data_IF_699831384301
#
_entry.id   IF_699831384301
#
_cell.length_a   1.000
_cell.length_b   1.000
_cell.length_c   1.000
_cell.angle_alpha   90.00
_cell.angle_beta   90.00
_cell.angle_gamma   90.00
#
_symmetry.space_group_name_H-M   'P 1'
#
loop_
_entity.id
_entity.type
_entity.pdbx_description
1 polymer ?
#
# COMPACT_ATOMS: atom_id res chain seq x y z
N UNK A 1 2.01 -4.77 -23.03
CA UNK A 1 2.49 -4.56 -21.40
C UNK A 1 1.34 -5.45 -20.45
N UNK A 2 1.80 -6.09 -19.46
CA UNK A 2 1.14 -6.94 -19.05
C UNK A 2 0.59 -6.48 -17.30
N UNK A 3 -0.47 -6.95 -17.16
CA UNK A 3 -1.05 -6.24 -15.38
C UNK A 3 -1.55 -7.74 -14.81
N UNK A 4 -0.90 -7.82 -13.43
CA UNK A 4 -2.06 -8.96 -12.52
C UNK A 4 -2.00 -8.25 -11.82
N UNK A 5 -3.74 -8.66 -11.53
CA UNK A 5 -3.95 -8.06 -10.42
C UNK A 5 -4.64 -8.92 -9.42
N UNK A 6 -3.83 -9.12 -8.03
CA UNK A 6 -4.25 -10.08 -7.05
C UNK A 6 -4.74 -9.48 -5.99
N UNK A 7 -6.11 -9.48 -5.94
CA UNK A 7 -6.99 -9.83 -4.60
C UNK A 7 -6.83 -10.43 -3.69
N UNK A 8 -6.52 -10.11 -2.36
CA UNK A 8 -6.29 -10.64 -1.20
C UNK A 8 -6.79 -10.29 0.29
N UNK A 9 -7.08 -11.25 0.91
CA UNK A 9 -6.73 -11.24 2.34
C UNK A 9 -5.81 -11.40 3.37
N UNK A 10 -5.66 -10.47 4.08
CA UNK A 10 -4.46 -10.66 4.99
C UNK A 10 -4.74 -10.48 5.87
N UNK A 11 -3.75 -11.35 7.03
CA UNK A 11 -4.11 -11.35 8.54
C UNK A 11 -2.68 -11.65 9.30
N UNK A 12 -2.80 -11.04 10.69
CA UNK A 12 -1.79 -11.05 11.07
C UNK A 12 -0.35 -10.27 10.70
N UNK A 13 -0.92 -9.30 9.83
CA UNK A 13 0.40 -8.47 8.91
C UNK A 13 0.67 -7.40 10.33
N UNK A 14 2.39 -7.03 9.84
CA UNK A 14 2.58 -5.89 10.77
C UNK A 14 1.97 -4.42 10.18
N UNK A 15 1.60 -4.00 11.07
CA UNK A 15 1.51 -2.44 11.58
C UNK A 15 2.54 -1.39 11.72
N UNK A 16 3.01 -2.15 12.68
CA UNK A 16 4.37 -1.13 12.98
C UNK A 16 5.55 -1.49 11.83
N UNK A 17 5.40 -0.36 10.70
CA UNK A 17 6.40 -0.27 9.63
C UNK A 17 7.83 0.25 10.05
N UNK A 18 7.87 0.95 11.02
CA UNK A 18 9.12 1.54 11.53
C UNK A 18 9.06 1.76 13.16
N UNK A 19 9.81 2.18 14.01
CA UNK A 19 9.61 2.15 15.48
C UNK A 19 8.69 3.78 15.65
N UNK A 20 8.61 4.56 14.58
CA UNK A 20 8.41 6.09 14.67
C UNK A 20 7.17 5.67 14.15
N UNK A 21 6.52 4.54 13.00
CA UNK A 21 5.46 4.34 12.11
C UNK A 21 4.59 3.24 12.27
N UNK A 22 3.67 3.51 12.87
CA UNK A 22 2.46 2.43 13.35
C UNK A 22 0.94 2.65 12.07
N UNK A 23 0.61 1.70 11.71
CA UNK A 23 -1.00 1.73 11.47
C UNK A 23 -1.07 1.34 9.69
N UNK A 24 -0.15 1.34 9.08
CA UNK A 24 -0.36 0.07 8.17
C UNK A 24 1.01 -0.55 7.78
N UNK A 25 0.85 -1.24 6.72
CA UNK A 25 2.36 -1.87 6.80
C UNK A 25 3.45 -1.03 5.60
N UNK A 26 4.40 -1.53 6.02
CA UNK A 26 5.63 -0.85 5.25
C UNK A 26 5.52 -1.11 3.33
N UNK A 27 5.21 0.10 2.36
CA UNK A 27 5.44 -0.22 1.23
C UNK A 27 6.56 -0.91 0.36
N UNK A 28 7.55 -0.96 1.46
CA UNK A 28 8.80 -2.33 0.99
C UNK A 28 8.18 -3.25 1.29
N UNK A 29 7.19 -4.27 2.81
CA UNK A 29 6.61 -5.29 2.07
C UNK A 29 5.21 -5.76 0.81
N UNK A 30 4.87 -4.56 0.45
CA UNK A 30 4.40 -4.62 -0.66
C UNK A 30 5.13 -4.80 -1.68
N UNK A 31 6.56 -3.91 -1.87
CA UNK A 31 7.26 -3.97 -2.99
C UNK A 31 7.83 -6.12 -2.86
N UNK A 32 8.50 -6.09 -1.63
CA UNK A 32 8.76 -7.94 -1.02
C UNK A 32 7.82 -8.79 -1.53
N UNK A 33 6.31 -8.85 -1.36
CA UNK A 33 5.29 -9.35 -1.93
C UNK A 33 5.55 -9.48 -3.16
N UNK A 34 5.49 -8.57 -4.49
CA UNK A 34 5.41 -8.02 -5.55
C UNK A 34 6.94 -9.01 -6.19
N UNK A 35 8.17 -9.06 -5.46
CA UNK A 35 8.89 -9.56 -5.95
C UNK A 35 9.18 -11.18 -5.79
N UNK A 36 8.00 -11.51 -4.80
CA UNK A 36 8.23 -12.94 -4.18
C UNK A 36 7.22 -13.37 -4.85
N UNK A 37 6.34 -12.89 -5.88
CA UNK A 37 5.27 -13.32 -6.35
C UNK A 37 6.42 -13.64 -8.04
N UNK A 38 6.95 -12.81 -8.55
CA UNK A 38 8.03 -12.55 -9.26
C UNK A 38 8.96 -14.20 -9.40
N UNK A 39 9.57 -14.41 -8.34
CA UNK A 39 10.30 -15.58 -7.81
C UNK A 39 9.10 -17.12 -7.84
N UNK A 40 7.66 -17.06 -7.07
CA UNK A 40 6.98 -18.36 -7.63
C UNK A 40 6.79 -18.36 -9.43
N UNK A 41 6.38 -17.17 -10.04
CA UNK A 41 6.09 -17.56 -11.32
C UNK A 41 7.19 -17.89 -12.06
N UNK A 42 8.27 -17.30 -11.94
CA UNK A 42 9.80 -18.28 -12.57
C UNK A 42 9.85 -19.43 -12.29
N UNK A 43 10.05 -19.72 -10.94
CA UNK A 43 10.76 -20.87 -10.06
C UNK A 43 9.74 -22.00 -10.08
N UNK A 44 8.74 -21.94 -9.74
CA UNK A 44 7.30 -22.92 -9.37
C UNK A 44 6.55 -22.70 -10.72
N UNK A 45 6.11 -22.21 -11.32
CA UNK A 45 5.59 -21.86 -12.26
C UNK A 45 5.87 -21.89 -13.87
N UNK A 46 7.57 -21.57 -13.81
CA UNK A 46 8.11 -21.88 -15.31
C UNK A 46 8.15 -20.72 -15.93
N UNK A 47 7.92 -19.43 -15.84
CA UNK A 47 7.70 -18.58 -16.26
C UNK A 47 9.03 -17.59 -16.36
N UNK A 48 10.16 -17.62 -16.77
CA UNK A 48 11.45 -17.66 -16.53
C UNK A 48 11.72 -16.17 -16.71
N UNK A 49 11.04 -15.48 -17.73
CA UNK A 49 11.29 -14.13 -18.47
C UNK A 49 10.25 -13.51 -17.54
N UNK A 50 9.28 -14.09 -17.15
CA UNK A 50 8.71 -12.73 -16.01
C UNK A 50 9.91 -11.69 -15.60
N UNK A 51 9.48 -10.39 -15.62
CA UNK A 51 10.04 -9.42 -14.89
C UNK A 51 8.93 -8.62 -14.69
N UNK A 52 9.36 -8.48 -13.19
CA UNK A 52 7.85 -7.34 -12.17
C UNK A 52 8.85 -6.00 -12.69
N UNK A 53 8.16 -4.81 -12.91
CA UNK A 53 8.63 -3.66 -13.40
C UNK A 53 7.87 -2.84 -12.02
N UNK A 54 6.77 -2.54 -11.67
CA UNK A 54 6.07 -1.40 -10.81
C UNK A 54 5.05 -2.13 -10.35
N UNK A 55 4.62 -1.82 -9.31
CA UNK A 55 3.26 -2.32 -8.18
C UNK A 55 2.60 -1.13 -8.18
N UNK A 56 1.02 -1.41 -7.63
CA UNK A 56 -0.13 -0.58 -7.51
C UNK A 56 -0.51 -1.91 -6.22
N UNK A 57 -0.66 -0.94 -5.14
CA UNK A 57 -1.05 -1.10 -4.03
C UNK A 57 -2.71 -0.31 -3.34
N UNK A 58 -3.89 -1.33 -3.23
CA UNK A 58 -5.26 -0.62 -3.33
C UNK A 58 -5.81 -1.55 -1.85
N UNK A 59 -5.72 -0.52 -0.51
CA UNK A 59 -6.67 -1.19 0.49
C UNK A 59 -8.13 -1.41 0.47
N UNK A 60 -9.18 -2.34 0.56
CA UNK A 60 -10.80 -2.43 0.85
C UNK A 60 -10.39 -2.25 2.19
N UNK A 61 -10.20 -2.20 2.90
CA UNK A 61 -10.27 -2.48 4.44
C UNK A 61 -8.84 -2.83 5.35
N UNK A 62 -8.90 -2.48 6.70
CA UNK A 62 -7.75 -2.52 7.82
C UNK A 62 -8.38 -2.78 8.64
N UNK A 63 -8.43 -3.35 9.58
CA UNK A 63 -8.70 -3.90 10.57
C UNK A 63 -7.64 -3.84 11.74
N UNK A 64 -7.45 -3.13 12.98
CA UNK A 64 -6.24 -3.20 13.98
C UNK A 64 -6.88 -3.78 14.73
N UNK A 65 -5.72 -4.98 14.08
CA UNK A 65 -6.01 -6.41 15.60
C UNK A 65 -5.22 -5.49 16.63
N UNK A 66 -5.77 -5.48 17.79
CA UNK A 66 -5.13 -5.08 19.16
C UNK A 66 -4.28 -6.00 19.75
N UNK A 67 -4.46 -6.81 19.77
CA UNK A 67 -3.56 -8.15 20.20
C UNK A 67 -2.19 -8.39 19.94
N UNK A 68 -1.71 -8.32 20.81
CA UNK A 68 -0.15 -9.00 21.00
C UNK A 68 0.01 -10.09 20.91
N UNK A 69 1.24 -10.70 19.86
CA UNK A 69 1.17 -12.13 19.76
C UNK A 69 1.98 -12.95 21.33
N UNK A 70 0.99 -13.68 21.84
CA UNK A 70 1.78 -14.80 22.42
C UNK A 70 3.02 -15.35 22.18
N UNK A 71 4.02 -15.13 22.39
CA UNK A 71 4.93 -16.28 22.52
C UNK A 71 5.47 -17.44 22.93
N UNK A 72 5.37 -18.95 22.50
CA UNK A 72 6.19 -19.86 23.54
C UNK A 72 7.11 -19.61 24.24
N UNK A 73 7.00 -20.26 25.40
CA UNK A 73 8.60 -20.06 26.48
C UNK A 73 9.53 -20.46 25.72
N UNK A 74 10.63 -19.81 26.22
CA UNK A 74 11.74 -19.99 25.83
C UNK A 74 12.69 -20.63 26.80
N UNK A 75 14.04 -21.34 26.27
CA UNK A 75 14.63 -21.48 27.40
C UNK A 75 15.88 -19.92 27.42
N UNK A 76 16.02 -20.05 29.21
CA UNK A 76 16.92 -18.34 29.67
C UNK A 76 18.41 -18.48 28.77
N UNK A 77 18.99 -17.98 28.19
CA UNK A 77 20.00 -17.55 27.92
C UNK A 77 21.11 -17.85 29.32
N UNK A 78 20.83 -17.85 29.96
CA UNK A 78 21.93 -18.18 31.45
C UNK A 78 21.62 -19.18 32.51
N UNK A 79 21.93 -20.24 32.10
CA UNK A 79 21.90 -21.87 32.78
C UNK A 79 20.88 -22.05 33.38
N UNK A 80 20.64 -23.54 32.63
CA UNK A 80 19.86 -24.31 33.53
C UNK A 80 17.85 -24.44 33.32
N UNK A 81 17.83 -25.17 32.18
CA UNK A 81 16.60 -26.03 31.95
C UNK A 81 15.22 -25.38 32.45
N UNK A 82 15.23 -24.15 32.84
CA UNK A 82 13.19 -23.68 32.87
C UNK A 82 13.32 -22.67 31.82
N UNK A 83 11.85 -23.33 31.18
CA UNK A 83 10.72 -22.48 30.28
C UNK A 83 10.69 -21.21 31.16
N UNK A 84 11.21 -19.83 30.16
CA UNK A 84 10.77 -18.54 30.84
C UNK A 84 9.88 -17.68 29.98
N UNK A 85 8.92 -17.29 29.60
CA UNK A 85 8.26 -16.58 29.08
C UNK A 85 9.15 -15.59 29.00
N UNK A 86 9.16 -15.21 27.38
CA UNK A 86 9.84 -14.26 26.41
C UNK A 86 9.27 -13.00 26.85
N UNK A 87 10.48 -11.95 27.18
CA UNK A 87 9.79 -10.88 27.00
C UNK A 87 9.06 -10.16 26.08
N UNK A 88 7.76 -9.53 26.79
CA UNK A 88 7.01 -9.10 25.76
C UNK A 88 7.24 -8.04 24.96
N UNK A 89 6.64 -8.19 23.43
CA UNK A 89 7.22 -7.05 22.47
C UNK A 89 5.71 -6.10 22.00
N UNK A 90 6.11 -5.21 22.10
CA UNK A 90 5.08 -4.50 21.48
C UNK A 90 4.45 -4.84 19.37
N UNK A 91 4.17 -5.80 19.10
CA UNK A 91 3.52 -5.80 17.82
C UNK A 91 2.23 -5.71 17.59
N UNK A 92 1.78 -4.95 16.50
CA UNK A 92 0.69 -4.22 16.30
C UNK A 92 0.45 -5.21 14.81
N UNK A 93 -1.09 -5.75 14.99
CA UNK A 93 -1.03 -6.82 13.90
C UNK A 93 -2.21 -6.06 13.70
N UNK A 94 -2.68 -6.55 12.35
CA UNK A 94 -3.87 -5.88 11.04
C UNK A 94 -4.09 -7.20 10.41
N UNK A 95 -5.66 -7.37 9.76
CA UNK A 95 -5.89 -7.95 9.05
C UNK A 95 -6.77 -7.33 8.35
N UNK A 96 -7.17 -7.46 6.98
CA UNK A 96 -7.97 -6.25 6.12
C UNK A 96 -8.32 -7.30 4.66
N UNK A 97 -7.99 -6.12 3.51
CA UNK A 97 -8.61 -7.07 2.58
C UNK A 97 -8.14 -5.70 1.30
N UNK A 98 -6.79 -6.54 0.83
CA UNK A 98 -6.34 -5.20 -0.30
C UNK A 98 -6.14 -5.83 -1.37
N UNK A 99 -5.39 -5.21 -2.45
CA UNK A 99 -4.92 -6.15 -4.17
C UNK A 99 -3.57 -4.96 -4.39
N UNK A 100 -2.96 -6.04 -4.67
CA UNK A 100 -1.63 -5.85 -5.26
C UNK A 100 -1.73 -5.98 -6.86
N UNK A 101 -1.50 -4.91 -7.55
CA UNK A 101 -1.50 -4.86 -8.87
C UNK A 101 -0.35 -4.83 -9.67
N UNK A 102 0.28 -5.77 -9.98
CA UNK A 102 1.66 -5.83 -11.16
C UNK A 102 1.61 -5.66 -12.05
N UNK A 103 2.59 -4.26 -12.69
CA UNK A 103 3.11 -4.54 -13.59
C UNK A 103 4.37 -5.51 -14.33
N UNK A 104 4.66 -5.52 -15.38
CA UNK A 104 4.98 -7.09 -15.42
C UNK A 104 5.61 -7.01 -17.38
N UNK A 105 6.92 -7.42 -17.21
CA UNK A 105 7.05 -7.52 -18.98
C UNK A 105 7.33 -9.44 -19.24
N UNK A 106 7.07 -10.22 -19.75
CA UNK A 106 7.45 -11.39 -20.21
C UNK A 106 8.30 -11.06 -21.53
N UNK A 107 9.30 -11.18 -21.44
CA UNK A 107 10.41 -10.95 -22.69
C UNK A 107 10.47 -12.03 -23.93
N UNK A 108 10.36 -13.31 -23.57
CA UNK A 108 10.14 -14.42 -24.79
C UNK A 108 8.72 -14.71 -24.80
N UNK A 109 8.43 -14.80 -26.12
CA UNK A 109 7.22 -15.00 -26.84
C UNK A 109 7.07 -16.85 -25.95
N UNK A 110 7.43 -17.61 -25.95
CA UNK A 110 8.14 -18.47 -24.98
C UNK A 110 7.41 -18.86 -23.85
N UNK A 111 6.89 -17.87 -22.95
CA UNK A 111 6.82 -18.13 -21.38
C UNK A 111 5.18 -16.91 -22.27
N UNK A 112 4.79 -16.63 -23.22
CA UNK A 112 3.08 -16.18 -23.01
C UNK A 112 2.26 -17.40 -23.43
N UNK A 113 2.85 -18.58 -24.40
CA UNK A 113 1.48 -19.32 -24.20
C UNK A 113 1.17 -20.08 -23.14
N UNK A 114 2.03 -20.90 -22.22
CA UNK A 114 2.22 -20.97 -21.08
C UNK A 114 1.57 -20.00 -19.92
N UNK A 115 1.81 -18.85 -19.94
CA UNK A 115 0.91 -18.05 -19.07
C UNK A 115 -0.29 -17.64 -19.80
N UNK A 116 -0.83 -17.94 -20.78
CA UNK A 116 -2.50 -17.72 -21.22
C UNK A 116 -2.69 -18.77 -20.48
N UNK A 117 -2.58 -20.23 -21.08
CA UNK A 117 -2.62 -21.29 -20.22
C UNK A 117 -3.36 -21.82 -19.07
N UNK A 118 -1.85 -20.95 -18.09
CA UNK A 118 -1.77 -20.80 -16.74
C UNK A 118 -3.24 -19.95 -16.49
N UNK A 119 -3.91 -18.77 -17.47
CA UNK A 119 -4.95 -18.10 -16.60
C UNK A 119 -6.71 -18.35 -17.09
N UNK A 120 -6.08 -19.07 -17.84
CA UNK A 120 -7.76 -19.56 -19.24
C UNK A 120 -8.04 -21.38 -18.51
N UNK A 121 -6.99 -21.94 -18.32
CA UNK A 121 -7.26 -22.83 -17.58
C UNK A 121 -6.96 -23.61 -16.33
N UNK A 122 -5.67 -22.85 -15.54
CA UNK A 122 -5.00 -23.51 -14.26
C UNK A 122 -5.42 -22.04 -13.33
N UNK A 123 -6.03 -21.01 -13.55
CA UNK A 123 -6.37 -19.97 -12.51
C UNK A 123 -6.37 -20.90 -11.04
N UNK A 124 -6.82 -21.48 -10.54
CA UNK A 124 -6.87 -22.36 -9.38
C UNK A 124 -5.47 -22.50 -9.05
N UNK A 125 -4.70 -23.08 -9.60
CA UNK A 125 -2.98 -23.94 -9.37
C UNK A 125 -2.64 -22.57 -9.43
N UNK A 126 -2.23 -21.51 -10.30
CA UNK A 126 -1.79 -20.10 -9.88
C UNK A 126 -2.53 -19.38 -8.56
N UNK A 127 -3.58 -19.34 -8.30
CA UNK A 127 -4.05 -18.91 -7.20
C UNK A 127 -3.32 -19.90 -5.97
N UNK A 128 -3.09 -21.00 -6.04
CA UNK A 128 -2.89 -22.07 -4.80
C UNK A 128 -1.46 -21.77 -4.66
N UNK A 129 -0.59 -21.57 -6.06
CA UNK A 129 1.03 -21.53 -5.71
C UNK A 129 1.20 -20.35 -5.08
N UNK A 130 0.36 -19.10 -5.42
CA UNK A 130 1.19 -17.59 -5.27
C UNK A 130 0.31 -18.04 -3.79
N UNK A 131 -0.77 -17.99 -2.92
CA UNK A 131 -1.31 -18.37 -1.96
C UNK A 131 -0.13 -19.21 -0.54
N UNK A 132 0.43 -20.28 -1.12
CA UNK A 132 0.98 -21.04 -0.36
C UNK A 132 2.50 -20.21 -0.06
N UNK A 133 2.91 -19.88 -1.11
CA UNK A 133 4.37 -18.96 -1.06
C UNK A 133 4.28 -17.15 -0.94
N UNK A 134 3.04 -16.22 -0.64
CA UNK A 134 3.09 -15.21 -0.25
C UNK A 134 2.65 -14.76 1.24
N UNK A 135 3.46 -14.15 1.70
CA UNK A 135 3.04 -13.57 2.81
C UNK A 135 3.06 -11.43 2.90
N UNK A 136 2.31 -10.75 3.41
CA UNK A 136 2.33 -9.60 3.32
C UNK A 136 2.50 -8.78 4.71
N UNK A 137 3.57 -8.17 4.75
CA UNK A 137 4.12 -7.43 6.23
C UNK A 137 4.19 -9.08 6.94
N UNK A 138 4.81 -10.01 7.08
CA UNK A 138 5.14 -11.25 7.70
C UNK A 138 3.56 -11.97 8.04
N UNK A 139 2.48 -11.16 8.00
CA UNK A 139 1.32 -12.07 7.66
C UNK A 139 0.72 -13.20 7.24
N UNK A 140 -0.25 -13.68 7.14
CA UNK A 140 -0.70 -15.15 5.48
C UNK A 140 -1.48 -14.35 5.03
N UNK A 141 -1.68 -14.69 3.58
CA UNK A 141 -1.98 -14.18 2.76
C UNK A 141 -3.09 -15.27 2.19
N UNK A 142 -4.24 -14.85 1.58
CA UNK A 142 -5.25 -15.64 1.23
C UNK A 142 -6.08 -14.86 -0.25
N UNK A 143 -5.56 -15.58 -1.74
CA UNK A 143 -5.68 -15.00 -2.65
C UNK A 143 -7.70 -15.31 -3.06
N UNK A 144 -8.43 -14.52 -3.65
CA UNK A 144 -9.38 -14.90 -4.29
C UNK A 144 -10.56 -15.69 -3.40
N UNK A 145 -10.83 -15.11 -2.51
CA UNK A 145 -11.51 -15.24 -1.68
C UNK A 145 -12.98 -14.28 -1.71
N UNK A 146 -13.76 -14.30 -1.48
CA UNK A 146 -14.87 -13.83 -1.93
C UNK A 146 -14.85 -12.61 -0.18
N UNK A 147 -14.73 -11.32 -0.35
CA UNK A 147 -14.66 -10.04 0.43
C UNK A 147 -15.71 -9.05 0.57
N UNK A 148 -15.10 -8.33 1.06
CA UNK A 148 -16.32 -6.66 1.22
C UNK A 148 -15.84 -5.93 -0.20
N UNK A 149 -14.53 -6.28 -1.34
CA UNK A 149 -14.60 -6.02 -1.83
C UNK A 149 -15.24 -6.64 -2.95
N UNK A 150 -15.83 -7.94 -3.23
CA UNK A 150 -16.44 -8.92 -3.69
C UNK A 150 -15.59 -10.15 -4.08
N UNK A 151 -16.14 -11.32 -4.75
CA UNK A 151 -15.23 -12.48 -5.36
C UNK A 151 -14.79 -12.23 -6.95
N UNK A 152 -13.59 -10.65 -6.31
CA UNK A 152 -13.05 -10.91 -7.34
C UNK A 152 -11.59 -11.94 -7.71
N UNK A 153 -12.12 -12.45 -8.84
CA UNK A 153 -11.18 -13.51 -9.06
C UNK A 153 -9.44 -12.96 -9.61
N UNK A 154 -8.46 -13.43 -9.67
CA UNK A 154 -6.94 -12.60 -10.21
C UNK A 154 -7.86 -12.81 -11.86
N UNK A 155 -6.98 -11.17 -12.01
CA UNK A 155 -7.26 -10.77 -13.31
C UNK A 155 -5.84 -10.38 -13.56
N UNK A 156 -6.09 -11.04 -15.24
CA UNK A 156 -4.64 -10.77 -15.96
C UNK A 156 -5.39 -9.88 -17.24
N UNK A 157 -4.73 -8.43 -17.81
CA UNK A 157 -5.20 -8.30 -18.95
C UNK A 157 -4.18 -7.29 -19.16
N UNK A 158 -4.01 -7.42 -20.83
CA UNK A 158 -3.00 -6.91 -21.40
C UNK A 158 -3.20 -5.22 -21.78
N UNK A 159 -2.93 -4.49 -21.83
CA UNK A 159 -2.81 -3.13 -22.08
C UNK A 159 -1.92 -2.49 -23.12
N UNK A 160 -2.35 -1.70 -23.79
CA UNK A 160 -1.55 -1.19 -24.84
C UNK A 160 -0.91 0.63 -24.74
N UNK A 161 -1.78 0.90 -22.95
CA UNK A 161 -1.12 2.31 -22.80
C UNK A 161 -1.70 2.20 -21.07
N UNK A 162 -1.08 2.68 -19.99
CA UNK A 162 -1.42 2.76 -19.10
C UNK A 162 -2.51 3.30 -18.52
N UNK A 163 -3.32 4.42 -18.91
CA UNK A 163 -4.46 4.84 -19.15
C UNK A 163 -5.81 3.25 -18.96
N UNK A 164 -5.62 2.95 -20.11
CA UNK A 164 -6.81 1.67 -20.07
C UNK A 164 -6.30 0.41 -19.41
N UNK A 165 -5.10 0.48 -18.67
CA UNK A 165 -4.54 -0.40 -17.65
C UNK A 165 -5.52 0.70 -16.41
N UNK A 166 -5.54 1.42 -16.07
CA UNK A 166 -6.29 2.24 -14.82
C UNK A 166 -7.98 2.14 -15.13
N UNK A 167 -8.32 2.64 -16.70
CA UNK A 167 -9.81 2.20 -16.59
C UNK A 167 -10.08 0.56 -16.25
N UNK A 168 -9.64 -0.33 -16.83
CA UNK A 168 -10.06 -1.69 -16.55
C UNK A 168 -9.99 -1.65 -14.58
N UNK A 169 -8.85 -1.25 -13.76
CA UNK A 169 -8.29 -1.73 -12.46
C UNK A 169 -9.70 -0.53 -11.77
N UNK A 170 -10.29 0.42 -12.47
CA UNK A 170 -11.62 1.22 -11.59
C UNK A 170 -12.46 0.40 -12.32
N UNK A 171 -12.60 -0.08 -13.31
CA UNK A 171 -13.97 -1.03 -13.57
C UNK A 171 -13.50 -2.29 -12.44
N UNK A 172 -12.61 -2.68 -11.94
CA UNK A 172 -12.78 -3.81 -11.38
C UNK A 172 -12.79 -3.29 -9.67
N UNK A 173 -13.18 -2.07 -9.51
CA UNK A 173 -13.05 -1.61 -7.89
C UNK A 173 -13.27 -0.65 -8.33
N UNK A 174 -14.62 0.05 -8.48
CA UNK A 174 -15.06 1.40 -8.59
C UNK A 174 -15.34 2.46 -7.66
N UNK A 175 -15.74 1.86 -6.77
CA UNK A 175 -16.17 2.62 -5.55
C UNK A 175 -15.76 2.09 -3.88
N UNK A 176 -14.59 0.90 -3.48
CA UNK A 176 -14.53 -0.05 -2.73
C UNK A 176 -12.72 0.09 -2.39
N UNK A 177 -12.22 1.42 -2.58
CA UNK A 177 -10.82 1.06 -2.80
C UNK A 177 -10.35 2.46 -2.61
N UNK A 178 -8.99 2.50 -1.39
CA UNK A 178 -8.03 3.66 -1.29
C UNK A 178 -6.15 3.01 -2.20
N UNK A 179 -6.25 3.69 -3.06
CA UNK A 179 -5.29 3.45 -3.77
C UNK A 179 -3.97 4.33 -2.50
N UNK A 180 -3.27 3.58 -2.81
CA UNK A 180 -1.96 4.08 -1.75
C UNK A 180 -0.88 5.03 -2.76
N UNK A 181 -0.54 6.20 -2.97
CA UNK A 181 0.54 7.21 -3.73
C UNK A 181 1.44 7.36 -2.98
N UNK A 182 2.69 7.76 -3.93
CA UNK A 182 3.82 8.16 -3.36
C UNK A 182 3.90 9.70 -3.31
N UNK A 183 4.01 10.06 -2.29
CA UNK A 183 4.44 12.02 -2.11
C UNK A 183 5.98 11.85 -1.29
N UNK A 184 6.72 11.49 -2.05
CA UNK A 184 8.13 11.84 -1.46
C UNK A 184 8.60 13.18 -1.93
N UNK A 185 8.39 13.70 -3.27
CA UNK A 185 8.15 14.83 -3.57
C UNK A 185 7.89 16.08 -2.36
N UNK A 186 7.07 15.68 -2.62
CA UNK A 186 6.06 16.39 -1.70
C UNK A 186 6.18 17.28 -0.09
N UNK A 187 6.86 15.30 0.12
CA UNK A 187 7.72 15.15 1.81
C UNK A 187 8.77 15.81 1.33
N UNK A 188 9.96 16.02 0.75
CA UNK A 188 10.63 16.67 0.40
C UNK A 188 11.57 17.71 0.25
N UNK A 189 10.24 18.46 -0.56
CA UNK A 189 10.07 19.74 -0.93
C UNK A 189 9.61 20.63 0.24
N UNK A 190 8.78 20.17 1.33
CA UNK A 190 8.38 20.77 2.43
C UNK A 190 9.69 20.66 3.46
N UNK A 191 10.58 19.53 3.68
CA UNK A 191 11.33 19.24 4.25
C UNK A 191 12.60 20.37 4.08
N UNK A 192 13.04 20.85 2.79
CA UNK A 192 13.81 21.95 2.66
C UNK A 192 13.19 23.45 3.00
N UNK A 193 11.58 23.77 2.81
CA UNK A 193 10.75 24.60 3.59
C UNK A 193 11.29 24.62 4.71
N UNK A 194 11.19 23.79 5.69
CA UNK A 194 11.83 23.64 6.96
C UNK A 194 13.15 23.46 7.66
N UNK A 195 14.34 24.09 6.92
CA UNK A 195 15.44 23.47 7.33
C UNK A 195 16.08 22.66 7.60
N UNK A 196 15.74 21.63 6.18
CA UNK A 196 15.83 20.66 5.95
C UNK A 196 15.12 19.30 7.10
N UNK A 197 14.16 20.03 8.17
CA UNK A 197 14.14 18.82 9.22
C UNK A 197 12.86 17.65 8.24
N UNK A 198 13.05 16.36 8.44
CA UNK A 198 12.34 15.34 7.73
C UNK A 198 11.17 14.92 8.68
N UNK A 199 11.41 15.31 10.31
CA UNK A 199 10.74 15.22 11.02
C UNK A 199 9.68 15.64 11.26
N UNK A 200 9.97 17.47 11.29
CA UNK A 200 8.99 18.38 11.23
C UNK A 200 8.26 18.56 10.36
N UNK A 201 8.77 18.26 9.02
CA UNK A 201 8.02 18.49 7.85
C UNK A 201 6.91 17.45 7.58
N UNK A 202 7.68 16.39 8.06
CA UNK A 202 6.23 15.27 8.42
C UNK A 202 5.51 15.76 9.01
N UNK A 203 5.78 15.88 10.77
CA UNK A 203 4.41 16.06 11.28
C UNK A 203 3.99 17.39 10.58
N UNK A 204 4.03 18.49 9.93
CA UNK A 204 3.50 19.68 9.44
C UNK A 204 2.50 18.92 8.09
N UNK A 205 2.89 18.63 7.54
CA UNK A 205 2.00 17.47 6.50
C UNK A 205 1.16 16.79 6.90
N UNK A 206 1.46 16.04 8.17
CA UNK A 206 0.15 15.61 8.44
C UNK A 206 -0.87 15.90 9.38
N UNK A 207 -0.12 17.20 10.13
CA UNK A 207 -0.75 18.41 10.44
C UNK A 207 -1.95 19.00 9.44
N UNK A 208 -1.42 19.62 8.44
CA UNK A 208 -1.98 19.88 7.50
C UNK A 208 -2.96 19.23 6.81
N UNK A 209 -2.90 17.81 6.69
CA UNK A 209 -3.64 17.14 6.41
C UNK A 209 -4.59 16.57 6.86
N UNK A 210 -4.48 17.05 8.23
CA UNK A 210 -5.93 16.99 9.48
C UNK A 210 -6.62 18.48 9.04
N UNK A 211 -6.18 19.46 9.23
CA UNK A 211 -7.06 20.64 9.19
C UNK A 211 -7.65 20.85 8.17
N UNK A 212 -6.77 20.50 6.92
CA UNK A 212 -7.71 20.65 5.44
C UNK A 212 -9.12 20.08 5.63
N UNK A 213 -8.76 18.82 6.98
CA UNK A 213 -10.29 17.84 6.25
C UNK A 213 -10.90 18.29 7.28
N UNK A 214 -10.51 19.06 8.34
CA UNK A 214 -11.84 19.43 9.43
C UNK A 214 -12.35 21.19 8.45
N UNK A 215 -11.46 21.30 8.35
CA UNK A 215 -11.74 22.48 7.39
C UNK A 215 -13.83 21.99 6.43
N UNK A 216 -13.36 21.35 5.76
CA UNK A 216 -13.83 20.30 4.47
C UNK A 216 -15.29 19.84 5.21
N UNK A 217 -14.75 18.90 6.02
CA UNK A 217 -15.93 18.34 7.63
C UNK A 217 -16.77 19.49 7.66
N UNK A 218 -15.89 20.42 8.21
CA UNK A 218 -17.38 21.80 8.88
C UNK A 218 -17.77 22.66 7.60
N UNK A 219 -17.35 22.67 6.63
CA UNK A 219 -18.27 23.24 5.61
C UNK A 219 -19.67 22.43 5.20
N UNK A 220 -19.54 20.90 5.30
CA UNK A 220 -20.22 19.87 5.15
C UNK A 220 -21.66 19.76 6.58
N UNK A 221 -20.69 19.82 7.74
CA UNK A 221 -21.78 19.86 8.79
C UNK A 221 -22.14 21.24 8.93
N UNK A 222 -21.91 22.06 8.49
CA UNK A 222 -22.47 23.34 8.42
C UNK A 222 -24.28 23.09 8.06
N UNK A 223 -24.60 22.02 7.35
CA UNK A 223 -25.67 22.06 6.71
C UNK A 223 -26.39 20.73 7.89
N UNK A 224 -25.68 20.14 8.96
CA UNK A 224 -27.02 20.13 9.57
C UNK A 224 -25.65 20.23 11.33
N UNK A 225 -26.59 21.42 11.84
CA UNK A 225 -25.91 21.29 13.44
C UNK A 225 -24.63 21.47 13.80
N UNK A 226 -24.63 22.74 14.50
CA UNK A 226 -23.69 23.63 15.18
C UNK A 226 -23.10 22.52 16.16
N UNK A 227 -21.92 22.06 16.39
CA UNK A 227 -20.99 21.54 17.51
C UNK A 227 -19.45 22.23 16.96
N UNK A 228 -18.89 23.05 17.55
CA UNK A 228 -17.91 23.38 17.44
C UNK A 228 -16.59 22.97 16.76
N UNK A 229 -15.80 22.77 15.97
CA UNK A 229 -14.57 22.44 15.54
C UNK A 229 -13.32 22.09 15.96
N UNK A 230 -13.72 23.65 17.36
CA UNK A 230 -12.70 23.14 18.40
C UNK A 230 -13.02 22.27 19.22
N UNK A 231 -14.16 21.65 19.72
CA UNK A 231 -14.24 21.09 20.77
C UNK A 231 -13.75 19.38 20.50
N UNK A 232 -13.84 18.96 19.10
CA UNK A 232 -13.14 17.97 18.47
C UNK A 232 -12.08 17.91 18.39
N UNK A 233 -11.15 18.96 18.50
CA UNK A 233 -9.47 19.58 18.30
C UNK A 233 -8.65 18.96 20.20
N UNK A 234 -9.99 19.01 21.30
CA UNK A 234 -9.10 18.69 22.91
C UNK A 234 -9.60 17.45 22.81
N UNK A 235 -9.89 16.36 21.95
CA UNK A 235 -10.21 15.04 22.89
C UNK A 235 -8.41 14.45 23.07
N UNK A 236 -7.89 13.54 23.75
CA UNK A 236 -6.98 13.08 23.36
C UNK A 236 -6.83 11.93 22.78
N UNK A 237 -8.26 11.19 22.29
CA UNK A 237 -8.08 10.51 20.83
C UNK A 237 -7.69 10.99 19.42
N UNK A 238 -6.93 11.66 19.67
CA UNK A 238 -5.80 12.33 18.24
C UNK A 238 -5.18 11.27 17.39
N UNK A 239 -4.87 9.76 17.95
CA UNK A 239 -4.49 8.74 17.03
C UNK A 239 -5.62 7.94 17.54
N UNK A 240 -6.78 8.04 17.65
CA UNK A 240 -7.71 6.61 17.55
C UNK A 240 -8.59 6.49 16.35
N UNK A 241 -8.06 5.43 15.25
CA UNK A 241 -8.76 5.38 14.43
C UNK A 241 -9.78 4.14 14.67
N UNK A 242 -9.87 4.18 15.85
CA UNK A 242 -11.85 3.53 15.69
C UNK A 242 -12.28 4.36 15.81
N UNK A 243 -12.24 5.79 15.92
CA UNK A 243 -13.31 6.72 15.46
C UNK A 243 -13.23 6.78 13.48
N UNK A 244 -12.22 6.17 12.83
CA UNK A 244 -12.57 5.84 11.58
C UNK A 244 -13.81 4.74 11.65
N UNK A 245 -14.35 4.99 11.46
CA UNK A 245 -16.31 4.14 10.79
C UNK A 245 -15.42 4.43 9.34
N UNK A 246 -15.37 3.52 8.16
CA UNK A 246 -15.61 3.51 7.03
C UNK A 246 -17.12 3.75 6.62
N UNK A 247 -17.83 3.94 7.45
CA UNK A 247 -19.12 4.22 7.04
C UNK A 247 -19.67 5.86 6.60
N UNK A 248 -18.70 6.14 5.91
CA UNK A 248 -18.89 7.51 5.15
C UNK A 248 -20.03 7.43 4.00
N UNK A 249 -20.92 8.11 4.79
CA UNK A 249 -22.69 7.35 4.28
C UNK A 249 -22.49 7.43 2.61
N UNK A 250 -22.30 6.49 1.86
CA UNK A 250 -21.92 6.32 0.10
C UNK A 250 -22.95 7.02 -0.71
N UNK A 251 -24.27 7.22 0.27
CA UNK A 251 -25.18 7.64 -0.42
C UNK A 251 -25.11 8.54 -1.26
N UNK A 252 -24.03 9.63 -0.55
CA UNK A 252 -23.66 11.17 -0.97
C UNK A 252 -22.97 10.95 -2.36
N UNK A 253 -22.22 9.91 -2.50
CA UNK A 253 -21.05 9.60 -3.43
C UNK A 253 -21.48 9.41 -4.64
N UNK A 254 -22.93 9.18 -5.04
CA UNK A 254 -23.27 8.71 -6.13
C UNK A 254 -23.93 10.14 -6.70
N UNK A 255 -24.10 10.86 -6.20
CA UNK A 255 -24.56 12.35 -6.25
C UNK A 255 -24.15 13.18 -7.90
N UNK A 256 -24.28 13.57 -9.28
CA UNK A 256 -23.78 14.25 -10.23
C UNK A 256 -22.78 15.32 -9.93
N UNK A 257 -23.48 16.08 -8.67
CA UNK A 257 -22.52 17.50 -8.78
C UNK A 257 -21.82 16.95 -7.86
N UNK A 258 -21.25 15.88 -6.72
CA UNK A 258 -20.00 15.67 -6.06
C UNK A 258 -19.24 14.86 -7.09
N UNK A 259 -19.52 14.64 -8.35
CA UNK A 259 -18.55 13.88 -9.21
C UNK A 259 -18.14 14.51 -10.10
N UNK A 260 -18.68 15.80 -10.19
CA UNK A 260 -17.61 17.33 -11.16
C UNK A 260 -16.77 17.95 -10.16
N UNK A 261 -17.06 17.84 -9.78
CA UNK A 261 -15.85 18.79 -8.62
C UNK A 261 -14.54 17.83 -7.80
N UNK A 262 -14.66 16.64 -8.14
CA UNK A 262 -13.49 15.15 -7.85
C UNK A 262 -12.68 15.40 -8.66
N UNK A 263 -13.06 15.92 -10.15
CA UNK A 263 -12.19 16.05 -11.06
C UNK A 263 -11.28 17.01 -10.97
N UNK A 264 -11.28 18.02 -10.15
CA UNK A 264 -10.36 19.14 -10.23
C UNK A 264 -9.93 19.63 -8.50
N UNK A 265 -10.26 18.20 -7.70
CA UNK A 265 -9.69 19.04 -5.86
C UNK A 265 -8.91 18.03 -6.39
N UNK A 266 -7.55 18.31 -5.83
CA UNK A 266 -6.39 17.29 -5.53
C UNK A 266 -6.18 16.78 -4.48
N UNK A 267 -7.31 17.35 -3.54
CA UNK A 267 -7.33 16.85 -1.98
C UNK A 267 -8.51 15.95 -1.24
N UNK A 268 -8.64 15.01 -2.06
CA UNK A 268 -9.43 13.81 -1.43
C UNK A 268 -8.31 12.37 -1.26
N UNK A 269 -8.06 12.70 0.19
CA UNK A 269 -7.04 11.89 0.76
C UNK A 269 -6.15 12.05 1.69
N UNK A 270 -6.19 10.68 2.34
CA UNK A 270 -5.35 10.91 3.87
C UNK A 270 -3.95 10.93 3.83
N UNK A 271 -2.94 12.04 3.55
CA UNK A 271 -1.47 11.63 4.33
C UNK A 271 -0.89 10.97 5.57
N UNK A 272 -0.45 9.73 5.26
CA UNK A 272 0.24 8.65 6.25
C UNK A 272 1.40 8.32 6.15
N UNK A 273 2.44 8.83 7.12
CA UNK A 273 3.90 8.11 7.39
C UNK A 273 4.20 7.16 6.97
N UNK A 274 4.89 6.42 5.86
CA UNK A 274 5.04 5.03 5.83
C UNK A 274 6.32 5.10 5.43
N UNK A 275 7.21 3.46 5.82
CA UNK A 275 8.23 3.48 5.40
C UNK A 275 8.81 2.98 3.71
N UNK A 276 9.75 3.34 3.11
CA UNK A 276 9.45 3.29 1.50
C UNK A 276 10.92 2.62 0.93
N UNK A 277 11.78 2.68 2.22
CA UNK A 277 13.06 1.90 2.18
C UNK A 277 13.69 2.31 2.90
N UNK A 278 15.50 1.23 3.08
CA UNK A 278 16.20 1.58 3.72
C UNK A 278 17.36 2.23 3.92
N UNK A 279 18.00 3.36 4.50
CA UNK A 279 19.41 3.57 4.43
C UNK A 279 20.96 2.90 5.17
N UNK A 280 21.72 2.81 4.05
CA UNK A 280 22.81 1.77 4.84
C UNK A 280 23.52 2.38 5.96
N UNK A 281 23.76 2.46 7.17
CA UNK A 281 24.76 2.84 7.82
C UNK A 281 26.14 2.54 7.68
N UNK A 282 26.13 1.11 7.79
CA UNK A 282 27.59 0.11 7.48
C UNK A 282 27.72 -0.89 7.18
N UNK A 283 28.71 -1.42 6.26
CA UNK A 283 28.61 -2.16 5.36
C UNK A 283 29.25 -3.40 6.43
N UNK A 284 29.02 -4.67 6.36
CA UNK A 284 29.15 -5.63 7.45
C UNK A 284 30.03 -6.21 6.49
N UNK A 285 31.38 -7.65 7.35
CA UNK A 285 31.63 -8.73 6.47
C UNK A 285 30.65 -9.34 5.89
N UNK A 286 31.05 -10.36 4.56
CA UNK A 286 30.31 -11.15 3.90
C UNK A 286 28.69 -10.51 3.30
N UNK A 287 28.52 -9.51 2.72
CA UNK A 287 27.75 -8.56 1.61
C UNK A 287 26.70 -8.07 2.49
N UNK A 288 26.72 -8.62 4.06
CA UNK A 288 25.93 -7.96 5.28
C UNK A 288 25.63 -6.61 5.41
N UNK A 289 24.79 -5.87 5.85
CA UNK A 289 24.74 -4.56 5.54
C UNK A 289 23.78 -3.96 6.80
N UNK A 290 23.99 -3.35 7.58
CA UNK A 290 23.55 -2.55 8.43
C UNK A 290 22.97 -1.44 8.47
N UNK A 291 21.11 -1.40 8.17
CA UNK A 291 20.37 -0.28 7.54
C UNK A 291 19.52 0.34 8.81
N UNK A 292 19.06 1.52 8.42
CA UNK A 292 18.23 2.21 9.05
C UNK A 292 16.60 2.00 8.05
N UNK A 293 15.59 2.38 8.86
CA UNK A 293 14.05 2.65 7.45
C UNK A 293 14.50 4.10 7.19
N UNK A 294 13.99 4.30 6.19
CA UNK A 294 13.78 5.15 5.54
C UNK A 294 12.18 5.71 5.19
N UNK A 295 12.03 6.09 6.42
CA UNK A 295 10.54 6.84 6.15
C UNK A 295 10.38 8.38 5.29
N UNK A 296 8.89 8.25 4.61
CA UNK A 296 8.52 9.27 3.75
C UNK A 296 6.62 9.42 4.04
N UNK A 297 6.43 10.38 3.39
CA UNK A 297 4.92 10.37 3.00
C UNK A 297 4.15 9.93 1.73
N UNK A 298 2.85 9.10 2.20
CA UNK A 298 2.20 8.33 0.98
C UNK A 298 0.78 8.84 1.49
N UNK A 299 -0.11 8.97 -0.09
CA UNK A 299 -1.40 9.32 0.16
C UNK A 299 -2.08 8.17 -0.28
N UNK A 300 -3.29 7.85 0.78
CA UNK A 300 -4.23 6.67 0.39
C UNK A 300 -5.54 8.07 -0.01
N UNK A 301 -5.92 7.53 -1.25
CA UNK A 301 -6.97 8.12 -2.30
C UNK A 301 -7.79 7.36 -2.47
N UNK A 302 -9.01 7.72 -2.55
CA UNK A 302 -10.44 6.78 -3.18
C UNK A 302 -9.76 6.54 -4.35
N UNK A 303 -10.19 5.72 -4.76
CA UNK A 303 -9.42 5.02 -6.52
C UNK A 303 -11.08 6.05 -7.22
N UNK A 304 -10.91 6.61 -8.02
CA UNK A 304 -11.41 7.63 -8.88
C UNK A 304 -12.49 7.21 -9.63
N UNK A 305 -14.45 7.24 -9.61
CA UNK A 305 -15.31 6.41 -10.72
C UNK A 305 -14.75 6.25 -11.92
N UNK A 306 -14.99 5.19 -13.00
CA UNK A 306 -14.80 4.77 -14.13
C UNK A 306 -15.49 5.76 -14.92
N UNK A 307 -15.85 6.77 -14.49
CA UNK A 307 -16.37 8.04 -15.45
C UNK A 307 -15.40 9.18 -15.43
N UNK A 308 -14.42 9.04 -14.48
CA UNK A 308 -13.70 10.22 -14.55
C UNK A 308 -12.62 10.32 -15.81
N UNK A 309 -12.55 11.94 -16.12
CA UNK A 309 -11.20 11.82 -17.66
C UNK A 309 -9.98 11.55 -17.20
N UNK A 310 -9.38 9.98 -17.08
CA UNK A 310 -8.09 9.89 -17.22
C UNK A 310 -7.20 10.30 -17.91
N UNK A 311 -7.61 11.18 -18.74
CA UNK A 311 -6.85 11.90 -19.83
C UNK A 311 -5.89 12.95 -19.73
N UNK A 312 -6.66 13.80 -18.38
CA UNK A 312 -6.11 15.20 -17.88
C UNK A 312 -5.40 14.58 -16.40
N UNK A 313 -5.71 13.26 -15.61
CA UNK A 313 -4.84 12.77 -14.57
C UNK A 313 -3.29 12.26 -14.85
N UNK A 314 -3.16 11.95 -16.43
CA UNK A 314 -1.78 10.83 -16.37
C UNK A 314 -0.65 11.15 -15.23
N UNK A 315 -0.18 12.55 -15.43
CA UNK A 315 1.13 12.44 -14.48
C UNK A 315 0.54 12.08 -13.00
N UNK A 316 -0.35 12.25 -12.46
CA UNK A 316 -0.65 12.18 -11.21
C UNK A 316 -1.47 10.96 -10.88
N UNK A 317 -1.26 10.17 -12.09
CA UNK A 317 -1.47 8.45 -11.89
C UNK A 317 -0.43 7.80 -12.10
N UNK A 318 1.08 8.09 -12.45
CA UNK A 318 1.66 7.25 -12.78
C UNK A 318 2.54 7.86 -11.23
N UNK A 319 2.28 8.07 -10.21
CA UNK A 319 2.51 7.94 -8.65
C UNK A 319 1.53 6.91 -8.03
N UNK A 320 0.54 6.20 -8.44
CA UNK A 320 0.47 5.20 -7.76
C UNK A 320 1.01 3.66 -7.63
N UNK A 321 2.28 3.61 -8.98
CA UNK A 321 3.07 2.77 -9.46
C UNK A 321 4.10 2.91 -8.66
N UNK A 322 4.28 2.22 -7.75
CA UNK A 322 5.90 2.12 -7.30
C UNK A 322 6.79 1.18 -7.75
N UNK A 323 7.82 2.01 -8.27
CA UNK A 323 9.26 1.11 -8.79
C UNK A 323 9.94 0.50 -7.42
N UNK A 324 10.85 -0.09 -7.63
CA UNK A 324 11.86 -0.82 -6.67
C UNK A 324 13.44 -0.12 -7.62
N UNK A 325 13.85 0.87 -6.93
CA UNK A 325 15.52 1.02 -7.30
C UNK A 325 16.39 0.76 -6.41
N UNK A 326 16.94 -0.38 -6.93
CA UNK A 326 17.95 -0.92 -5.87
C UNK A 326 19.08 -0.06 -5.74
N UNK A 327 19.32 0.84 -6.27
CA UNK A 327 20.94 2.10 -5.70
C UNK A 327 20.19 3.45 -6.34
N UNK A 328 20.14 3.97 -5.78
CA UNK A 328 20.37 5.75 -6.22
C UNK A 328 21.26 6.71 -5.67
N UNK A 329 22.22 6.33 -4.82
CA UNK A 329 23.71 6.96 -4.74
C UNK A 329 24.13 6.79 -2.74
N UNK A 330 25.32 7.65 -2.92
CA UNK A 330 26.16 7.19 -1.31
C UNK A 330 24.96 6.49 -0.28
N UNK A 331 25.23 5.96 -0.31
CA UNK A 331 24.51 4.66 0.99
C UNK A 331 22.98 4.58 0.93
N UNK A 332 22.10 5.12 0.00
CA UNK A 332 20.66 4.59 -0.26
C UNK A 332 20.54 2.51 -0.38
N UNK A 333 20.49 2.06 0.45
CA UNK A 333 20.14 0.56 -0.05
C UNK A 333 19.28 0.28 -1.35
N UNK A 334 17.91 0.17 -0.86
CA UNK A 334 16.49 0.21 -0.98
C UNK A 334 15.88 1.21 -1.06
N UNK A 335 15.15 1.48 -2.23
CA UNK A 335 14.17 2.92 -2.21
C UNK A 335 12.66 2.58 -3.13
N UNK A 336 11.52 2.56 -2.44
CA UNK A 336 11.02 2.93 -3.36
C UNK A 336 10.36 4.47 -3.72
N UNK A 337 9.83 4.37 -5.10
CA UNK A 337 9.90 5.33 -6.15
C UNK A 337 8.78 5.46 -6.61
N UNK A 338 8.17 6.49 -7.14
CA UNK A 338 7.19 6.03 -8.22
C UNK A 338 7.80 5.79 -9.61
N UNK A 339 6.79 5.27 -10.42
CA UNK A 339 7.46 5.15 -12.04
C UNK A 339 6.86 6.26 -12.56
N UNK A 340 7.70 7.45 -12.94
CA UNK A 340 7.48 8.19 -14.06
C UNK A 340 7.19 7.10 -15.77
N UNK A 341 6.13 7.31 -15.70
CA UNK A 341 5.78 6.47 -17.24
C UNK A 341 6.73 7.17 -18.13
N UNK A 342 7.53 6.39 -18.30
CA UNK A 342 8.65 6.51 -18.91
C UNK A 342 8.07 5.51 -20.61
N UNK A 343 8.37 6.56 -21.54
CA UNK A 343 7.42 6.39 -22.67
C UNK A 343 7.83 4.45 -23.43
N UNK A 344 7.11 3.47 -22.91
CA UNK A 344 7.28 2.84 -24.05
C UNK A 344 7.18 2.91 -25.70
#
# INVERSE_FOLDING_TARGET
>A
MYFLTLPFNFSASNLKASDFMVGMPAMTAAAGMAHKAQCIMKEELGLKTFEFKAFSLIYFSLDRDSSAPRRPPQEARHAGAEMVLPSGVDIRRGAGEAALTLYFTLKDDADFEPFEHLLSQESNRLARALTAGLRFAGGSVVLGLPGEGGSTAIQVFMSQTWEAALRRLVRAYPTKGLVIQCESELFSQRAKELDDSPVEAMCDLLYRSRLQRYEEIGTVAAVDEMTSAAELLVSDDLFDLDAFSLDLDMAHLDSPEFQVGLADEPYLGILLPNQVGYHQILVGQDEERVVEPVGSIVRAKILPSALTDLTLAREHWSRHFWEWHPQYTDNLYITLGYSPAKEA
#
